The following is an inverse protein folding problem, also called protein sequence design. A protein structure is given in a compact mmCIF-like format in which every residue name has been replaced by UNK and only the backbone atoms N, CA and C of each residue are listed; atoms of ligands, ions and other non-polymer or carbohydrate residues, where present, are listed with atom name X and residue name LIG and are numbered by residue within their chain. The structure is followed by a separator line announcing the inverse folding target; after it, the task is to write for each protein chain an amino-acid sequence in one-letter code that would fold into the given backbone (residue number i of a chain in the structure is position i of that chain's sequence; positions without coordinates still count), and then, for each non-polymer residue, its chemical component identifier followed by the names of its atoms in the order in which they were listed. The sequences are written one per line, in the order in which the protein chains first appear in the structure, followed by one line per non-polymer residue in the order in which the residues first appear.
data_IF_298092904314
#
_entry.id   IF_298092904314
#
_cell.length_a   1.000
_cell.length_b   1.000
_cell.length_c   1.000
_cell.angle_alpha   90.00
_cell.angle_beta   90.00
_cell.angle_gamma   90.00
#
_symmetry.space_group_name_H-M   'P 1'
#
loop_
_entity.id
_entity.type
_entity.pdbx_description
1 polymer ?
#
# COMPACT_ATOMS: atom_id res chain seq x y z
N UNK A 1 -7.96 -3.88 14.22
CA UNK A 1 -8.12 -4.63 12.58
C UNK A 1 -7.89 -6.14 12.93
N UNK A 2 -8.86 -6.77 12.43
CA UNK A 2 -9.26 -8.05 12.09
C UNK A 2 -7.67 -8.47 10.82
N UNK A 3 -6.82 -9.18 11.37
CA UNK A 3 -6.25 -9.85 10.35
C UNK A 3 -6.51 -11.39 9.66
N UNK A 4 -6.45 -11.67 8.45
CA UNK A 4 -6.51 -12.73 7.88
C UNK A 4 -6.69 -13.98 8.55
N UNK A 5 -6.11 -14.04 9.81
CA UNK A 5 -5.99 -15.40 10.91
C UNK A 5 -6.44 -14.75 11.81
N UNK A 6 -7.88 -14.36 12.11
CA UNK A 6 -8.73 -13.66 12.73
C UNK A 6 -8.13 -13.01 14.26
N UNK A 7 -6.84 -12.85 14.19
CA UNK A 7 -5.98 -11.79 15.21
C UNK A 7 -6.36 -10.93 14.90
N UNK A 8 -6.68 -10.08 16.37
CA UNK A 8 -6.87 -8.50 16.97
C UNK A 8 -5.27 -8.07 16.87
N UNK A 9 -5.17 -7.09 15.84
CA UNK A 9 -3.84 -6.16 15.95
C UNK A 9 -3.84 -4.58 16.02
N UNK A 10 -3.33 -4.36 16.79
CA UNK A 10 -3.33 -3.21 16.89
C UNK A 10 -2.09 -2.42 15.94
N UNK A 11 -2.34 -0.79 15.69
CA UNK A 11 -2.21 -0.09 14.41
C UNK A 11 -2.06 1.38 14.79
N UNK A 12 -0.45 1.87 15.02
CA UNK A 12 -0.56 2.84 14.72
C UNK A 12 -0.96 3.83 14.18
N UNK A 13 -2.52 4.74 13.99
CA UNK A 13 -2.84 5.38 12.90
C UNK A 13 -1.76 6.67 12.78
N UNK A 14 -0.98 7.21 11.47
CA UNK A 14 0.04 8.61 11.19
C UNK A 14 -1.13 9.79 11.98
N UNK A 15 0.08 10.57 11.90
CA UNK A 15 -1.16 12.17 12.41
C UNK A 15 -1.36 12.41 10.97
N UNK A 16 -0.78 12.46 10.48
CA UNK A 16 -1.50 12.71 9.02
C UNK A 16 -2.53 12.24 8.20
N UNK A 17 -3.06 10.89 8.52
CA UNK A 17 -4.01 10.15 8.73
C UNK A 17 -5.18 10.81 9.44
N UNK A 18 -4.74 10.98 10.36
CA UNK A 18 -6.15 11.45 11.48
C UNK A 18 -6.38 12.62 11.26
N UNK A 19 -5.80 13.29 10.57
CA UNK A 19 -6.00 14.83 10.07
C UNK A 19 -7.09 14.27 9.00
N UNK A 20 -6.05 13.52 8.36
CA UNK A 20 -7.51 13.63 6.73
C UNK A 20 -8.82 12.90 7.30
N UNK A 21 -8.89 12.29 8.14
CA UNK A 21 -9.85 11.34 8.72
C UNK A 21 -10.58 11.86 9.76
N UNK A 22 -10.16 13.46 10.11
CA UNK A 22 -10.87 14.01 10.97
C UNK A 22 -12.79 14.25 10.62
N UNK A 23 -12.77 14.37 9.44
CA UNK A 23 -14.28 14.52 9.09
C UNK A 23 -15.32 13.26 9.46
N UNK A 24 -14.84 12.01 9.53
CA UNK A 24 -15.14 10.82 10.43
C UNK A 24 -15.97 10.71 11.59
N UNK A 25 -15.77 12.23 12.46
CA UNK A 25 -15.73 12.32 13.39
C UNK A 25 -17.76 12.43 13.49
N UNK A 26 -18.01 12.25 12.13
CA UNK A 26 -19.38 13.53 12.36
C UNK A 26 -20.01 11.75 11.37
N UNK A 27 -19.79 10.82 11.75
CA UNK A 27 -20.67 9.46 10.76
C UNK A 27 -20.49 8.48 12.04
N UNK A 28 -21.89 7.24 11.74
CA UNK A 28 -21.72 6.33 12.56
C UNK A 28 -20.90 5.48 12.65
N UNK A 29 -20.65 4.88 13.80
CA UNK A 29 -19.36 4.08 13.95
C UNK A 29 -19.48 2.73 13.23
N UNK A 30 -20.53 2.28 12.56
CA UNK A 30 -20.97 1.05 11.76
C UNK A 30 -21.12 1.72 10.52
N UNK A 31 -20.91 2.68 10.15
CA UNK A 31 -20.63 3.26 8.32
C UNK A 31 -19.44 2.74 7.88
N UNK A 32 -19.25 2.31 6.14
CA UNK A 32 -18.41 2.29 5.35
C UNK A 32 -17.85 3.32 5.51
N UNK A 33 -16.44 3.74 5.32
CA UNK A 33 -15.52 4.78 5.09
C UNK A 33 -15.44 4.87 3.33
N UNK A 34 -15.69 4.09 2.84
CA UNK A 34 -15.49 3.99 1.42
C UNK A 34 -16.92 3.29 0.75
N UNK A 35 -17.85 4.16 0.06
CA UNK A 35 -18.52 3.83 -0.34
C UNK A 35 -18.77 3.89 -1.78
N UNK A 36 -19.76 3.81 -2.55
CA UNK A 36 -20.09 4.28 -3.88
C UNK A 36 -20.82 5.31 -4.19
N UNK A 37 -21.39 5.82 -2.81
CA UNK A 37 -21.69 7.49 -2.68
C UNK A 37 -20.58 8.27 -2.54
N UNK A 38 -19.25 7.86 -2.56
CA UNK A 38 -18.41 9.00 -1.92
C UNK A 38 -18.46 9.52 -0.69
N UNK A 39 -19.45 9.17 0.20
CA UNK A 39 -19.01 9.60 1.88
C UNK A 39 -19.46 8.61 2.86
N UNK A 40 -19.00 8.49 3.65
CA UNK A 40 -19.26 6.87 4.76
C UNK A 40 -20.49 7.08 4.98
N UNK A 41 -20.98 5.86 5.01
CA UNK A 41 -22.49 5.34 4.61
C UNK A 41 -22.79 3.78 5.25
N UNK A 42 -23.85 3.46 5.39
CA UNK A 42 -24.00 1.80 5.35
C UNK A 42 -24.11 1.93 3.78
N UNK A 43 -23.71 0.81 3.73
CA UNK A 43 -23.45 -0.18 2.40
C UNK A 43 -23.79 -1.70 2.29
N UNK A 44 -25.38 -2.00 2.34
CA UNK A 44 -26.21 -3.14 1.73
C UNK A 44 -25.13 -4.10 0.73
N UNK A 45 -24.01 -4.78 0.97
CA UNK A 45 -23.74 -5.63 0.10
C UNK A 45 -22.43 -6.64 0.58
N UNK A 46 -22.54 -7.82 -0.14
CA UNK A 46 -21.02 -8.52 0.51
C UNK A 46 -20.13 -8.19 0.47
N UNK A 47 -19.14 -8.61 1.36
CA UNK A 47 -17.56 -8.24 1.29
C UNK A 47 -17.04 -8.47 -0.04
N UNK A 48 -17.50 -9.65 -0.79
CA UNK A 48 -16.58 -9.78 -2.37
C UNK A 48 -17.40 -8.65 -2.83
N UNK A 49 -18.47 -8.38 -3.10
CA UNK A 49 -19.33 -7.53 -3.71
C UNK A 49 -19.05 -5.66 -3.72
N UNK A 50 -18.21 -5.78 -2.50
CA UNK A 50 -17.98 -4.34 -2.33
C UNK A 50 -16.37 -4.64 -2.61
N UNK A 51 -15.41 -5.43 -2.38
CA UNK A 51 -13.76 -5.43 -2.73
C UNK A 51 -14.09 -5.48 -4.31
N UNK A 52 -15.40 -5.77 -5.21
CA UNK A 52 -15.28 -5.91 -6.56
C UNK A 52 -15.51 -4.85 -7.30
N UNK A 53 -16.44 -3.86 -6.30
CA UNK A 53 -16.75 -2.44 -6.53
C UNK A 53 -15.28 -1.56 -7.07
N UNK A 54 -14.62 -1.53 -5.88
CA UNK A 54 -13.40 -1.15 -6.15
C UNK A 54 -12.59 -1.76 -7.22
N UNK A 55 -12.54 -2.73 -7.29
CA UNK A 55 -11.67 -3.06 -8.14
C UNK A 55 -12.02 -2.69 -9.91
N UNK A 56 -13.15 -2.96 -10.15
CA UNK A 56 -14.18 -2.39 -10.94
C UNK A 56 -13.72 -0.96 -11.65
N UNK A 57 -13.99 -0.03 -10.35
CA UNK A 57 -13.24 1.13 -10.22
C UNK A 57 -11.82 1.52 -10.75
N UNK A 58 -11.38 0.93 -10.61
CA UNK A 58 -9.66 0.80 -10.21
C UNK A 58 -9.30 0.71 -11.39
N UNK A 59 -10.09 -0.64 -12.14
CA UNK A 59 -9.72 -0.85 -13.58
C UNK A 59 -10.56 0.08 -14.51
N UNK A 60 -11.30 1.18 -14.53
CA UNK A 60 -12.08 2.44 -14.94
C UNK A 60 -10.87 3.46 -14.89
N UNK A 61 -10.19 3.66 -13.99
CA UNK A 61 -9.12 4.60 -13.54
C UNK A 61 -7.95 4.09 -14.65
N UNK A 62 -7.61 3.06 -14.67
CA UNK A 62 -6.31 2.42 -15.35
C UNK A 62 -6.50 2.42 -17.14
N UNK A 63 -8.12 2.34 -17.14
CA UNK A 63 -8.39 2.56 -18.58
C UNK A 63 -8.02 3.75 -19.11
N UNK A 64 -8.81 4.74 -18.66
CA UNK A 64 -8.88 6.22 -18.45
C UNK A 64 -7.06 6.69 -18.65
N UNK A 65 -6.42 6.39 -17.90
CA UNK A 65 -5.04 6.90 -17.84
C UNK A 65 -4.01 6.42 -18.87
N UNK A 66 -4.77 5.23 -19.79
CA UNK A 66 -4.31 4.13 -20.52
C UNK A 66 -4.65 4.89 -21.47
N UNK A 67 -6.01 5.78 -22.16
CA UNK A 67 -6.62 6.07 -23.17
C UNK A 67 -5.57 7.62 -23.40
N UNK A 68 -5.57 8.18 -22.64
CA UNK A 68 -4.99 10.08 -22.48
C UNK A 68 -3.74 9.56 -22.52
N UNK A 69 -2.94 8.53 -22.14
CA UNK A 69 -1.53 8.54 -22.69
C UNK A 69 -1.15 8.24 -23.98
N UNK A 70 -2.60 7.18 -24.24
CA UNK A 70 -2.09 7.25 -26.19
C UNK A 70 -2.65 8.83 -26.32
N UNK A 71 -3.50 9.33 -26.22
CA UNK A 71 -3.90 11.07 -27.12
C UNK A 71 -2.73 11.76 -26.65
N UNK A 72 -1.20 11.34 -26.44
CA UNK A 72 -0.30 11.89 -25.81
C UNK A 72 -0.32 13.13 -24.86
N UNK A 73 -1.50 12.73 -23.78
CA UNK A 73 -0.90 13.92 -22.62
C UNK A 73 0.13 13.45 -21.86
N UNK A 74 1.34 14.06 -21.50
CA UNK A 74 2.45 13.98 -21.29
C UNK A 74 1.84 13.12 -19.31
N UNK A 75 0.68 14.03 -18.85
CA UNK A 75 0.52 13.85 -17.36
C UNK A 75 -0.32 12.74 -16.99
N UNK A 76 -0.34 11.33 -18.16
CA UNK A 76 -0.81 10.53 -17.85
C UNK A 76 0.40 9.46 -18.61
N UNK A 77 0.07 8.20 -18.00
CA UNK A 77 0.70 7.10 -18.58
C UNK A 77 0.09 5.61 -18.64
N UNK A 78 0.33 4.58 -19.63
CA UNK A 78 -0.22 3.46 -19.15
C UNK A 78 -0.12 2.52 -18.24
N UNK A 79 -1.17 2.04 -17.13
CA UNK A 79 -0.72 1.34 -16.17
C UNK A 79 -1.23 0.03 -16.58
N UNK A 80 0.07 -1.25 -16.79
CA UNK A 80 -0.42 -2.58 -16.89
C UNK A 80 -1.05 -3.14 -16.34
N UNK A 81 -1.77 -4.70 -17.08
CA UNK A 81 -2.63 -4.72 -16.08
C UNK A 81 -2.25 -5.94 -14.95
N UNK A 82 -1.29 -6.00 -14.65
CA UNK A 82 -0.54 -6.46 -13.46
C UNK A 82 -0.62 -5.32 -12.11
N UNK A 83 -0.81 -4.10 -12.16
CA UNK A 83 -1.12 -3.05 -11.84
C UNK A 83 -2.77 -3.61 -11.14
N UNK A 84 -2.95 -3.62 -9.43
CA UNK A 84 -4.10 -3.54 -9.00
C UNK A 84 -4.03 -2.30 -7.99
N UNK A 85 -5.54 -2.57 -7.19
CA UNK A 85 -5.47 -1.66 -6.05
C UNK A 85 -4.00 -2.44 -4.68
N UNK A 86 -4.31 -3.77 -4.87
CA UNK A 86 -2.84 -3.98 -4.15
C UNK A 86 -1.32 -3.36 -4.26
N UNK A 87 -1.02 -2.88 -5.56
CA UNK A 87 0.08 -2.08 -5.74
C UNK A 87 0.51 -0.37 -4.75
N UNK A 88 -0.60 -0.48 -4.60
CA UNK A 88 -0.48 0.71 -4.00
C UNK A 88 0.11 0.24 -2.26
N UNK A 89 0.05 -0.37 -1.80
CA UNK A 89 0.87 -1.29 -0.60
C UNK A 89 2.40 -1.92 -1.24
N UNK A 90 2.19 -2.09 -1.74
CA UNK A 90 4.15 -2.71 -2.38
C UNK A 90 4.59 -0.80 -2.81
N UNK A 91 4.08 0.14 -3.33
CA UNK A 91 5.02 1.24 -3.24
C UNK A 91 4.71 1.63 -1.64
N UNK A 92 3.74 1.57 -1.09
CA UNK A 92 3.87 2.60 0.44
C UNK A 92 4.91 1.54 1.09
N UNK A 93 5.73 0.27 1.15
CA UNK A 93 6.05 -0.30 1.69
C UNK A 93 7.38 0.01 1.39
N UNK A 94 7.87 0.06 -0.06
CA UNK A 94 9.17 0.11 -0.67
C UNK A 94 9.55 1.99 -0.25
N UNK A 95 8.71 2.93 -0.30
CA UNK A 95 8.85 3.98 -0.18
C UNK A 95 9.21 4.24 1.30
N UNK A 96 8.48 3.74 2.01
CA UNK A 96 8.71 3.63 3.61
C UNK A 96 10.19 3.02 3.94
N UNK A 97 10.68 1.36 3.86
CA UNK A 97 11.72 1.45 3.65
C UNK A 97 12.64 2.11 2.77
N UNK A 98 12.79 2.65 1.98
CA UNK A 98 14.10 3.94 1.94
C UNK A 98 14.16 4.62 2.35
N UNK A 99 13.33 5.21 3.04
CA UNK A 99 13.64 6.47 3.76
C UNK A 99 13.83 5.69 4.70
N UNK A 100 13.45 4.72 5.69
CA UNK A 100 13.97 4.23 6.35
C UNK A 100 15.53 4.02 6.32
N UNK A 101 15.85 3.22 5.44
CA UNK A 101 16.88 3.10 5.14
C UNK A 101 18.45 4.55 4.90
N UNK A 102 17.90 5.11 5.06
CA UNK A 102 18.57 6.36 4.96
C UNK A 102 19.50 6.32 6.68
N UNK A 103 18.90 6.10 7.36
CA UNK A 103 19.26 6.21 8.58
C UNK A 103 19.33 5.28 9.20
N UNK A 104 18.51 3.98 8.89
CA UNK A 104 18.69 2.82 9.48
C UNK A 104 19.82 1.45 8.61
N UNK A 105 19.86 0.39 10.03
CA UNK A 105 20.40 -0.50 8.78
C UNK A 105 19.13 -1.80 8.08
N UNK A 106 19.59 -2.40 7.45
CA UNK A 106 18.87 -3.27 6.68
C UNK A 106 17.96 -3.96 7.67
N UNK A 107 18.68 -4.69 8.86
CA UNK A 107 17.82 -5.27 9.69
C UNK A 107 16.77 -4.34 10.70
N UNK A 108 16.99 -2.95 11.14
CA UNK A 108 16.48 -2.37 11.56
C UNK A 108 15.59 -1.92 11.06
N UNK A 109 15.62 -1.10 9.55
CA UNK A 109 14.32 -1.29 8.82
C UNK A 109 13.62 -2.25 8.54
N UNK A 110 13.59 -3.26 8.44
CA UNK A 110 12.58 -4.60 8.41
C UNK A 110 11.91 -4.57 9.25
N UNK A 111 12.63 -4.65 10.73
CA UNK A 111 12.09 -4.35 11.95
C UNK A 111 11.13 -3.63 12.36
N UNK A 112 11.21 -2.58 12.05
CA UNK A 112 10.34 -1.55 12.19
C UNK A 112 8.92 -1.65 11.05
N UNK A 113 9.38 -1.94 9.57
CA UNK A 113 8.46 -2.20 8.85
C UNK A 113 7.48 -3.29 9.10
N UNK A 114 8.27 -4.13 9.85
CA UNK A 114 6.89 -5.07 10.16
C UNK A 114 5.84 -5.18 11.17
N UNK A 115 6.31 -4.18 12.18
CA UNK A 115 5.06 -3.64 13.16
C UNK A 115 4.32 -2.67 12.04
N UNK A 116 4.90 -1.59 11.30
CA UNK A 116 3.80 -0.73 10.50
C UNK A 116 3.06 -1.32 9.77
N UNK A 117 3.21 -2.38 8.75
CA UNK A 117 2.69 -3.31 7.73
C UNK A 117 2.04 -4.53 8.44
N UNK A 118 2.33 -4.73 9.92
CA UNK A 118 1.62 -5.88 9.92
C UNK A 118 1.69 -7.30 9.75
N UNK A 119 2.96 -7.46 8.80
CA UNK A 119 3.40 -9.33 8.35
C UNK A 119 4.07 -9.32 9.68
N UNK A 120 3.69 -10.83 9.77
CA UNK A 120 3.98 -11.95 10.96
C UNK A 120 5.25 -12.43 11.04
N UNK A 121 5.95 -12.57 9.41
CA UNK A 121 7.74 -12.55 9.12
C UNK A 121 7.95 -11.75 8.69
N UNK A 122 9.77 -12.01 8.88
CA UNK A 122 10.30 -11.08 7.82
C UNK A 122 10.44 -11.80 6.21
N UNK A 123 10.31 -13.09 6.41
CA UNK A 123 10.17 -13.44 5.04
C UNK A 123 9.02 -12.96 4.23
N UNK A 124 8.01 -12.80 4.99
CA UNK A 124 6.91 -11.87 4.44
C UNK A 124 6.88 -10.64 3.64
N UNK A 125 7.43 -9.97 4.78
CA UNK A 125 7.55 -8.81 4.10
C UNK A 125 8.59 -8.85 3.16
N UNK A 126 9.80 -9.21 3.40
CA UNK A 126 10.88 -9.62 2.12
C UNK A 126 10.85 -9.57 0.79
N UNK A 127 9.28 -10.72 0.55
CA UNK A 127 8.20 -11.16 -0.44
C UNK A 127 8.26 -9.21 -1.31
N UNK A 128 8.05 -8.34 -0.70
CA UNK A 128 7.59 -6.90 -1.08
C UNK A 128 9.07 -6.35 -1.24
N UNK A 129 10.50 -6.40 -0.92
CA UNK A 129 11.36 -6.13 -0.87
C UNK A 129 12.77 -6.44 -1.62
N UNK A 130 12.10 -7.73 -2.70
CA UNK A 130 13.40 -8.47 -3.28
C UNK A 130 14.37 -7.86 -4.48
N UNK A 131 13.84 -6.32 -4.78
CA UNK A 131 14.47 -5.70 -5.92
C UNK A 131 14.80 -4.88 -5.29
N UNK A 132 15.01 -4.22 -4.19
CA UNK A 132 14.90 -3.33 -3.38
C UNK A 132 16.35 -3.26 -2.82
N UNK A 133 16.93 -4.31 -1.95
CA UNK A 133 17.68 -4.71 -1.27
C UNK A 133 19.06 -5.47 -2.09
N UNK A 134 18.95 -5.24 -3.82
CA UNK A 134 19.68 -5.86 -5.22
C UNK A 134 20.78 -4.71 -5.28
N UNK A 135 21.45 -3.59 -4.22
CA UNK A 135 22.22 -2.72 -4.65
C UNK A 135 23.83 -3.91 -4.68
N UNK A 136 24.20 -3.56 -6.06
CA UNK A 136 25.20 -4.27 -6.78
C UNK A 136 26.73 -4.04 -5.39
N UNK A 137 27.33 -5.12 -5.13
CA UNK A 137 27.96 -4.48 -4.08
C UNK A 137 29.26 -3.72 -4.75
N UNK A 138 29.82 -2.79 -3.94
CA UNK A 138 31.05 -1.95 -4.62
C UNK A 138 32.07 -2.67 -4.84
N UNK A 139 33.25 -2.46 -5.30
CA UNK A 139 34.29 -2.95 -5.73
C UNK A 139 35.00 -4.07 -4.01
N UNK A 140 34.80 -4.81 -4.11
CA UNK A 140 35.26 -6.01 -2.94
C UNK A 140 36.72 -6.58 -2.69
N UNK A 141 37.48 -6.09 -3.84
CA UNK A 141 38.71 -7.07 -4.06
C UNK A 141 39.63 -6.48 -3.04
N UNK A 142 39.74 -5.85 -2.15
CA UNK A 142 40.22 -5.93 -0.80
C UNK A 142 40.10 -6.50 0.17
N UNK A 143 38.90 -7.56 -0.21
CA UNK A 143 38.54 -8.35 0.57
C UNK A 143 38.88 -9.47 0.42
N UNK A 144 39.86 -9.73 -0.47
CA UNK A 144 40.13 -11.16 -1.09
C UNK A 144 41.45 -11.08 -1.39
N UNK A 145 42.47 -10.23 -0.63
CA UNK A 145 43.89 -10.22 -0.70
C UNK A 145 44.61 -11.33 0.88
#
# INVERSE_FOLDING_TARGET
VKAKNKLVKEKIIPNILIEELSFLSNYNGGDFIFTPKGIPSSWEATDDNRRDYFTKRFKEVKDLFTQKAKEGDKDYFALGKEYGIYSFRHTFITKIYREMRKTLTPFETKSRLLLITGHNTMHALEQYLRDIDAELPEDYSDLIK
#
